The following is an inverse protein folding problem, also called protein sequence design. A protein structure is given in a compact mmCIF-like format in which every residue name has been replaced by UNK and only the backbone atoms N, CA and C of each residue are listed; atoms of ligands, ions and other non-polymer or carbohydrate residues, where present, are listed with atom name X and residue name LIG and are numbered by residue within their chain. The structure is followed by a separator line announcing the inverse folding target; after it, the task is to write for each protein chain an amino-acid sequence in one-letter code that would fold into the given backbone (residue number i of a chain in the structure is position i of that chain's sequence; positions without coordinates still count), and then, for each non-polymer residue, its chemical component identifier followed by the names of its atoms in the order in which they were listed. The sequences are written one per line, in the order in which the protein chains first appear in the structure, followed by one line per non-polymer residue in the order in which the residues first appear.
data_IF_740217952051
#
_entry.id   IF_740217952051
#
_cell.length_a   1.000
_cell.length_b   1.000
_cell.length_c   1.000
_cell.angle_alpha   90.00
_cell.angle_beta   90.00
_cell.angle_gamma   90.00
#
_symmetry.space_group_name_H-M   'P 1'
#
loop_
_entity.id
_entity.type
_entity.pdbx_description
1 polymer ?
#
# COMPACT_ATOMS: atom_id res chain seq x y z
N UNK A 1 -14.30 -10.61 0.78
CA UNK A 1 -14.17 -10.38 1.81
C UNK A 1 -15.63 -11.18 2.10
N UNK A 2 -16.70 -10.31 2.36
CA UNK A 2 -18.30 -10.91 2.82
C UNK A 2 -18.63 -11.11 1.65
N UNK A 3 -18.18 -11.54 0.44
CA UNK A 3 -18.46 -12.62 -0.60
C UNK A 3 -18.23 -14.05 -0.67
N UNK A 4 -16.74 -14.19 0.26
CA UNK A 4 -15.89 -15.25 0.32
C UNK A 4 -16.51 -16.29 1.60
N UNK A 5 -16.68 -15.46 3.08
CA UNK A 5 -17.11 -15.64 4.08
C UNK A 5 -18.36 -15.41 4.47
N UNK A 6 -19.43 -16.28 4.33
CA UNK A 6 -20.74 -16.71 4.65
C UNK A 6 -20.59 -17.53 6.46
N UNK A 7 -22.03 -17.63 6.87
CA UNK A 7 -21.99 -17.25 8.28
C UNK A 7 -21.33 -19.19 8.14
N UNK A 8 -21.72 -20.10 7.12
CA UNK A 8 -21.33 -21.65 7.29
C UNK A 8 -20.36 -22.09 7.09
N UNK A 9 -18.91 -21.10 5.96
CA UNK A 9 -18.12 -21.12 5.90
C UNK A 9 -17.25 -20.72 6.93
N UNK A 10 -17.40 -19.91 7.69
CA UNK A 10 -17.14 -19.19 9.49
C UNK A 10 -17.13 -20.29 10.36
N UNK A 11 -18.35 -21.03 10.65
CA UNK A 11 -18.94 -21.94 11.38
C UNK A 11 -17.63 -23.38 11.05
N UNK A 12 -17.25 -23.94 9.86
CA UNK A 12 -16.16 -24.91 9.54
C UNK A 12 -14.94 -24.19 10.19
N UNK A 13 -14.37 -23.15 10.62
CA UNK A 13 -13.34 -22.85 10.57
C UNK A 13 -12.86 -22.37 11.82
N UNK A 14 -12.50 -24.00 12.33
CA UNK A 14 -12.36 -24.44 13.72
C UNK A 14 -10.70 -24.07 14.08
N UNK A 15 -10.06 -23.69 15.68
CA UNK A 15 -8.73 -23.31 15.84
C UNK A 15 -9.23 -22.73 17.04
N UNK A 16 -7.59 -22.77 17.36
CA UNK A 16 -7.23 -21.57 18.36
C UNK A 16 -5.77 -20.40 18.02
N UNK A 17 -6.05 -20.78 16.93
CA UNK A 17 -4.96 -20.13 15.90
C UNK A 17 -5.40 -19.77 14.41
N UNK A 18 -5.19 -18.63 13.76
CA UNK A 18 -5.71 -18.72 12.15
C UNK A 18 -4.40 -17.67 11.98
N UNK A 19 -4.26 -17.59 10.53
CA UNK A 19 -3.73 -16.54 9.91
C UNK A 19 -4.62 -16.48 8.32
N UNK A 20 -4.69 -14.75 7.87
CA UNK A 20 -6.31 -14.08 6.78
C UNK A 20 -5.01 -13.75 6.10
N UNK A 21 -5.45 -13.23 5.02
CA UNK A 21 -4.89 -12.46 3.79
C UNK A 21 -5.90 -12.05 3.09
N UNK A 22 -5.68 -10.35 2.65
CA UNK A 22 -6.64 -9.70 1.88
C UNK A 22 -5.75 -9.27 0.88
N UNK A 23 -6.04 -10.16 -0.55
CA UNK A 23 -4.88 -9.64 -1.68
C UNK A 23 -5.69 -8.73 -2.09
N UNK A 24 -4.70 -7.82 -2.93
CA UNK A 24 -4.73 -6.97 -4.08
C UNK A 24 -3.50 -7.95 -5.54
N UNK A 25 -4.46 -7.80 -6.30
CA UNK A 25 -3.64 -8.37 -7.41
C UNK A 25 -3.03 -7.74 -8.16
N UNK A 26 -1.30 -7.96 -7.60
CA UNK A 26 -0.26 -7.25 -8.14
C UNK A 26 0.37 -8.11 -9.37
N UNK A 27 1.72 -7.80 -9.72
CA UNK A 27 2.55 -8.83 -10.63
C UNK A 27 1.86 -10.32 -10.06
N UNK A 28 2.29 -11.16 -11.11
CA UNK A 28 1.56 -12.88 -10.81
C UNK A 28 0.63 -12.79 -11.32
N UNK A 29 -0.10 -12.12 -11.60
CA UNK A 29 -1.73 -12.58 -12.40
C UNK A 29 -2.81 -12.25 -11.47
N UNK A 30 -3.91 -12.68 -12.39
CA UNK A 30 -5.31 -12.96 -11.61
C UNK A 30 -4.88 -14.43 -10.57
N UNK A 31 -6.22 -15.14 -10.85
CA UNK A 31 -6.27 -16.77 -10.31
C UNK A 31 -6.51 -17.38 -8.87
N UNK A 32 -7.56 -18.04 -8.93
CA UNK A 32 -7.65 -18.70 -7.67
C UNK A 32 -5.85 -19.37 -6.50
N UNK A 33 -5.36 -20.13 -7.52
CA UNK A 33 -3.97 -20.47 -7.10
C UNK A 33 -3.31 -19.61 -6.53
N UNK A 34 -3.58 -18.07 -6.80
CA UNK A 34 -2.54 -16.99 -5.81
C UNK A 34 -3.63 -16.52 -4.99
N UNK A 35 -4.79 -16.89 -4.74
CA UNK A 35 -4.96 -16.48 -3.02
C UNK A 35 -4.46 -17.32 -1.73
N UNK A 36 -4.16 -15.93 -1.31
CA UNK A 36 -3.48 -16.70 0.07
C UNK A 36 -4.52 -16.84 1.23
N UNK A 37 -4.40 -17.21 2.42
CA UNK A 37 -3.11 -18.14 2.79
C UNK A 37 -2.99 -19.35 1.43
N UNK A 38 -1.48 -19.73 1.52
CA UNK A 38 -0.88 -20.94 0.80
C UNK A 38 -0.95 -21.80 1.17
N UNK A 39 -1.54 -23.11 1.33
CA UNK A 39 -1.66 -24.47 2.22
C UNK A 39 -0.66 -25.12 1.80
N UNK A 40 0.33 -26.05 2.07
CA UNK A 40 1.31 -27.17 1.95
C UNK A 40 0.86 -28.02 2.38
N UNK A 41 0.47 -29.12 2.06
CA UNK A 41 0.61 -30.34 3.15
C UNK A 41 1.64 -31.13 2.83
N UNK A 42 2.26 -31.71 3.99
CA UNK A 42 3.21 -33.07 3.67
C UNK A 42 3.30 -34.11 4.84
N UNK A 43 4.19 -35.19 4.07
CA UNK A 43 4.49 -36.28 5.74
C UNK A 43 4.63 -35.58 6.93
N UNK A 44 5.50 -34.46 7.08
CA UNK A 44 5.96 -33.85 7.97
C UNK A 44 5.03 -32.37 8.75
N UNK A 45 3.74 -32.80 8.30
CA UNK A 45 2.39 -32.11 8.85
C UNK A 45 2.11 -30.71 7.47
N UNK A 46 1.40 -29.63 7.63
CA UNK A 46 1.01 -28.54 7.25
C UNK A 46 1.51 -26.93 7.53
N UNK A 47 1.91 -26.75 6.40
CA UNK A 47 2.09 -25.07 6.79
C UNK A 47 1.24 -24.34 5.49
N UNK A 48 0.72 -23.29 6.37
CA UNK A 48 -0.34 -22.05 5.75
C UNK A 48 1.11 -20.54 5.67
N UNK A 49 1.25 -20.48 4.64
CA UNK A 49 1.78 -19.01 4.08
C UNK A 49 1.01 -17.87 4.10
N UNK A 50 0.90 -16.48 4.56
CA UNK A 50 0.71 -15.41 3.99
C UNK A 50 1.63 -14.16 3.79
N UNK A 51 1.58 -13.18 2.74
CA UNK A 51 2.65 -12.67 2.32
C UNK A 51 1.76 -11.23 2.13
N UNK A 52 2.55 -10.25 2.76
CA UNK A 52 2.73 -8.91 1.88
C UNK A 52 3.79 -8.28 1.57
N UNK A 53 4.00 -8.27 0.38
CA UNK A 53 5.17 -7.33 -0.06
C UNK A 53 5.17 -7.95 -1.53
N UNK A 54 6.42 -7.86 -2.36
CA UNK A 54 7.50 -7.99 -3.28
C UNK A 54 8.21 -8.65 -3.17
N UNK A 55 8.94 -9.98 -4.09
CA UNK A 55 10.31 -10.29 -4.21
C UNK A 55 10.94 -10.37 -5.20
N UNK A 56 11.90 -9.10 -5.17
CA UNK A 56 12.80 -8.71 -6.58
C UNK A 56 13.72 -9.53 -6.62
N UNK A 57 13.88 -10.55 -6.13
CA UNK A 57 14.73 -11.90 -6.60
C UNK A 57 13.93 -12.91 -7.05
N UNK A 58 12.28 -13.34 -7.00
CA UNK A 58 11.77 -14.52 -7.15
C UNK A 58 12.00 -15.16 -8.32
N UNK A 59 12.07 -14.46 -9.64
CA UNK A 59 12.12 -15.27 -10.66
C UNK A 59 13.66 -16.26 -10.38
N UNK A 60 14.81 -15.42 -10.44
CA UNK A 60 15.70 -16.25 -10.15
C UNK A 60 15.95 -17.06 -8.93
N UNK A 61 15.36 -16.92 -7.93
CA UNK A 61 15.33 -17.93 -6.49
C UNK A 61 14.12 -19.20 -7.64
N UNK A 62 13.36 -18.77 -8.00
CA UNK A 62 12.38 -20.01 -8.72
C UNK A 62 12.99 -20.40 -9.71
N UNK A 63 13.74 -20.06 -10.44
CA UNK A 63 14.84 -21.11 -11.37
C UNK A 63 15.55 -21.76 -11.08
N UNK A 64 16.63 -21.99 -9.95
CA UNK A 64 17.22 -22.02 -9.27
C UNK A 64 16.33 -23.12 -8.28
N UNK A 65 14.98 -23.25 -7.94
CA UNK A 65 14.48 -24.25 -7.60
C UNK A 65 14.49 -25.34 -7.97
N UNK A 66 13.53 -24.74 -9.65
CA UNK A 66 13.16 -25.61 -10.75
C UNK A 66 14.28 -26.47 -11.19
N UNK A 67 15.52 -25.94 -11.40
CA UNK A 67 17.02 -26.46 -11.76
C UNK A 67 16.90 -27.79 -10.64
N UNK A 68 16.84 -27.86 -9.34
CA UNK A 68 16.93 -28.69 -8.19
C UNK A 68 15.52 -29.33 -8.32
N UNK A 69 14.69 -29.17 -9.33
CA UNK A 69 13.21 -30.07 -9.46
C UNK A 69 12.42 -29.81 -8.65
N UNK A 70 12.06 -28.73 -8.44
CA UNK A 70 11.59 -27.92 -8.04
C UNK A 70 9.63 -27.80 -8.82
N UNK A 71 8.42 -28.21 -8.37
CA UNK A 71 7.75 -27.85 -9.19
C UNK A 71 6.93 -26.33 -8.99
N UNK A 72 6.25 -25.38 -9.38
CA UNK A 72 5.40 -24.71 -8.65
C UNK A 72 4.67 -24.53 -9.41
N UNK A 73 3.39 -24.27 -8.49
CA UNK A 73 1.83 -24.14 -8.85
C UNK A 73 1.03 -23.28 -8.83
N UNK A 74 1.65 -21.85 -8.47
CA UNK A 74 1.31 -20.76 -8.13
C UNK A 74 2.51 -19.98 -9.18
N UNK A 75 2.23 -18.21 -8.96
CA UNK A 75 2.83 -17.71 -9.56
C UNK A 75 3.52 -16.43 -8.56
N UNK A 76 3.41 -17.26 -7.32
CA UNK A 76 2.82 -16.53 -5.93
C UNK A 76 4.52 -16.33 -5.43
N UNK A 77 5.03 -14.98 -5.03
CA UNK A 77 6.24 -15.30 -4.25
C UNK A 77 6.50 -15.81 -3.03
N UNK A 78 5.02 -15.75 -2.45
CA UNK A 78 4.83 -17.07 -1.45
C UNK A 78 5.12 -18.35 -1.19
N UNK A 79 5.10 -18.85 -2.40
CA UNK A 79 5.38 -20.02 -2.70
C UNK A 79 7.34 -20.53 -3.15
N UNK A 80 7.58 -19.45 -3.14
CA UNK A 80 9.05 -19.63 -3.56
C UNK A 80 9.53 -19.85 -1.69
N UNK A 81 9.09 -19.20 -1.09
CA UNK A 81 9.48 -19.41 0.26
C UNK A 81 9.50 -20.79 1.14
N UNK A 82 7.99 -21.41 0.56
CA UNK A 82 7.91 -22.84 1.20
C UNK A 82 8.84 -23.48 0.16
N UNK A 83 9.14 -23.68 -0.77
CA UNK A 83 10.27 -24.38 -1.28
C UNK A 83 11.70 -24.02 -0.59
N UNK A 84 12.00 -22.74 -0.21
CA UNK A 84 13.09 -22.32 0.42
C UNK A 84 13.40 -23.36 1.88
N UNK A 85 12.01 -23.46 2.56
CA UNK A 85 11.85 -23.30 4.02
C UNK A 85 12.00 -25.16 3.64
N UNK A 86 11.46 -25.77 2.57
CA UNK A 86 11.10 -27.39 2.46
C UNK A 86 12.51 -27.41 2.02
N UNK A 87 13.92 -27.19 1.65
CA UNK A 87 14.58 -27.52 1.38
C UNK A 87 15.91 -27.13 2.18
N UNK A 88 15.60 -26.60 2.98
CA UNK A 88 16.47 -26.25 3.83
C UNK A 88 16.58 -26.85 5.09
N UNK A 89 18.38 -27.96 5.13
CA UNK A 89 18.46 -28.83 5.60
C UNK A 89 18.30 -28.93 7.53
N UNK A 90 17.65 -28.10 7.91
CA UNK A 90 17.65 -27.94 9.25
C UNK A 90 16.76 -28.57 9.73
N UNK A 91 16.67 -29.18 11.07
CA UNK A 91 15.59 -30.19 11.31
C UNK A 91 14.09 -29.00 12.13
N UNK A 92 14.53 -27.95 12.88
CA UNK A 92 13.21 -26.81 13.42
C UNK A 92 12.69 -25.78 11.92
N UNK A 93 11.68 -25.57 12.05
CA UNK A 93 10.74 -25.16 11.29
C UNK A 93 11.50 -23.58 11.85
N UNK A 94 11.26 -22.75 12.60
CA UNK A 94 12.26 -21.54 13.28
C UNK A 94 13.65 -21.67 12.45
N UNK A 95 14.27 -22.68 12.39
CA UNK A 95 15.73 -22.60 11.48
C UNK A 95 15.48 -22.49 10.28
N UNK A 96 14.98 -23.47 9.75
CA UNK A 96 14.80 -23.10 8.35
C UNK A 96 13.87 -22.06 7.88
N UNK A 97 12.98 -21.66 8.62
CA UNK A 97 12.49 -20.17 8.22
C UNK A 97 13.40 -18.60 8.22
N UNK A 98 14.39 -18.95 9.10
CA UNK A 98 15.29 -17.92 9.59
C UNK A 98 16.81 -18.35 8.64
N UNK A 99 16.83 -19.25 7.99
CA UNK A 99 18.08 -19.42 6.97
C UNK A 99 17.45 -19.33 5.28
N UNK A 100 15.68 -19.15 5.45
CA UNK A 100 15.42 -18.91 3.90
C UNK A 100 15.54 -17.21 4.04
N UNK A 101 14.72 -16.71 4.81
CA UNK A 101 14.74 -15.33 4.84
C UNK A 101 16.10 -14.48 4.40
N UNK A 102 17.01 -14.51 4.67
CA UNK A 102 18.10 -13.73 4.01
C UNK A 102 18.19 -14.38 3.01
N UNK A 103 17.88 -15.07 2.20
CA UNK A 103 18.16 -15.42 0.83
C UNK A 103 17.27 -14.31 -0.38
N UNK A 104 16.18 -14.26 0.43
CA UNK A 104 15.25 -13.13 0.17
C UNK A 104 15.41 -11.80 -0.27
N UNK A 105 14.58 -10.87 -1.60
CA UNK A 105 15.40 -9.69 -1.57
C UNK A 105 14.03 -8.74 -2.19
N UNK A 106 13.67 -8.02 -1.25
CA UNK A 106 12.59 -7.24 -1.49
C UNK A 106 11.96 -6.76 -0.28
N UNK A 107 10.59 -6.33 -0.26
CA UNK A 107 9.99 -6.09 0.58
C UNK A 107 9.00 -7.73 0.85
N UNK A 108 8.74 -7.64 2.32
CA UNK A 108 7.83 -8.50 2.57
C UNK A 108 7.33 -8.72 4.25
N UNK A 109 6.44 -9.09 4.63
CA UNK A 109 5.81 -8.97 5.68
C UNK A 109 4.84 -10.21 5.56
N UNK A 110 5.26 -11.39 6.60
CA UNK A 110 4.90 -13.10 6.30
C UNK A 110 4.62 -13.46 7.76
N UNK A 111 3.35 -14.05 7.20
CA UNK A 111 2.77 -14.89 8.35
C UNK A 111 2.71 -16.53 8.09
N UNK A 112 3.45 -17.12 8.77
CA UNK A 112 3.87 -18.55 8.53
C UNK A 112 3.02 -19.36 9.37
N UNK A 113 2.02 -20.27 9.65
CA UNK A 113 1.55 -21.41 10.54
C UNK A 113 1.41 -22.65 10.04
N UNK A 114 1.76 -23.52 11.46
CA UNK A 114 1.02 -25.03 11.50
C UNK A 114 0.67 -25.18 12.77
N UNK A 115 0.44 -26.19 12.44
CA UNK A 115 -0.25 -27.28 13.57
C UNK A 115 -0.03 -26.76 14.92
N UNK A 116 1.17 -26.28 15.62
CA UNK A 116 1.65 -25.60 16.74
C UNK A 116 2.18 -24.47 17.06
N UNK A 117 2.58 -23.65 16.39
CA UNK A 117 3.29 -22.33 16.10
C UNK A 117 3.08 -21.50 14.99
N UNK A 118 2.80 -20.24 15.07
CA UNK A 118 2.80 -19.13 14.41
C UNK A 118 4.12 -18.29 14.28
N UNK A 119 4.91 -18.24 12.87
CA UNK A 119 6.21 -17.39 13.08
C UNK A 119 6.11 -16.52 12.03
N UNK A 120 6.01 -15.01 12.72
CA UNK A 120 6.30 -13.66 11.92
C UNK A 120 7.63 -12.96 11.18
N UNK A 121 7.27 -12.83 10.00
CA UNK A 121 9.02 -12.43 9.77
C UNK A 121 8.54 -10.81 9.03
N UNK A 122 9.79 -9.90 9.25
CA UNK A 122 9.73 -8.70 8.46
C UNK A 122 11.02 -8.30 7.65
N UNK A 123 10.89 -8.08 6.59
CA UNK A 123 12.06 -7.65 6.08
C UNK A 123 12.85 -6.85 6.21
N UNK A 124 14.68 -7.06 6.30
CA UNK A 124 15.26 -6.03 6.88
C UNK A 124 15.44 -4.34 6.70
N UNK A 125 14.41 -4.16 5.82
CA UNK A 125 14.22 -2.49 5.99
C UNK A 125 12.92 -2.20 6.18
N UNK A 126 11.97 -3.29 6.71
CA UNK A 126 10.97 -2.81 7.30
C UNK A 126 9.62 -2.22 6.14
N UNK A 127 10.17 -2.80 4.91
CA UNK A 127 9.13 -2.21 4.02
C UNK A 127 7.69 -1.69 3.83
N UNK A 128 6.85 -3.05 4.17
CA UNK A 128 5.88 -3.14 4.89
C UNK A 128 5.31 -2.85 6.50
N UNK A 129 4.39 -2.18 6.87
CA UNK A 129 4.15 -2.20 8.04
C UNK A 129 3.26 -3.18 8.13
N UNK A 130 3.98 -3.86 10.19
CA UNK A 130 3.73 -4.68 10.51
C UNK A 130 3.35 -4.74 12.20
N UNK A 131 2.85 -4.85 12.43
CA UNK A 131 2.21 -4.80 13.96
C UNK A 131 1.92 -5.76 14.73
N UNK A 132 2.27 -5.73 16.44
CA UNK A 132 1.59 -6.79 17.14
C UNK A 132 1.29 -6.35 18.20
N UNK A 133 -0.28 -6.62 18.49
CA UNK A 133 -1.35 -6.35 19.19
C UNK A 133 -1.74 -7.67 20.27
N UNK A 134 -2.11 -7.36 21.35
CA UNK A 134 -2.34 -8.60 22.29
C UNK A 134 -4.41 -8.39 22.76
N UNK A 135 -4.84 -9.24 23.04
CA UNK A 135 -6.10 -9.46 23.10
C UNK A 135 -6.22 -10.57 23.96
N UNK A 136 -6.43 -10.22 25.65
CA UNK A 136 -6.13 -11.17 26.46
C UNK A 136 -5.34 -11.88 26.44
N UNK A 137 -4.95 -13.17 26.46
CA UNK A 137 -3.42 -13.77 26.11
C UNK A 137 -3.17 -14.20 25.03
N UNK A 138 -3.90 -13.67 24.07
CA UNK A 138 -4.06 -14.07 22.92
C UNK A 138 -2.96 -12.88 22.21
N UNK A 139 -2.20 -13.16 20.82
CA UNK A 139 -1.34 -12.47 20.55
C UNK A 139 -2.14 -12.21 18.98
N UNK A 140 -2.24 -10.87 18.69
CA UNK A 140 -2.50 -10.82 17.03
C UNK A 140 -1.75 -9.97 16.22
N UNK A 141 -1.40 -10.14 15.11
CA UNK A 141 -0.61 -9.60 14.19
C UNK A 141 -1.27 -9.37 13.02
N UNK A 142 -1.26 -7.41 12.87
CA UNK A 142 -2.06 -7.43 11.66
C UNK A 142 -0.88 -5.97 10.89
N UNK A 143 -0.97 -6.22 9.43
CA UNK A 143 -0.31 -5.00 8.31
C UNK A 143 -0.67 -3.45 9.26
N UNK A 144 -1.48 -3.41 9.68
CA UNK A 144 -2.28 -1.88 10.19
C UNK A 144 -3.08 -2.02 11.11
N UNK A 145 -2.88 -1.22 12.29
CA UNK A 145 -3.33 -0.93 13.48
C UNK A 145 -4.84 -0.70 13.92
N UNK A 146 -5.53 -0.39 12.32
CA UNK A 146 -6.96 -0.15 12.45
C UNK A 146 -7.72 -1.56 13.22
N UNK A 147 -7.15 -2.26 12.51
CA UNK A 147 -7.50 -4.07 12.64
C UNK A 147 -7.83 -4.76 14.20
N UNK A 148 -6.75 -3.86 15.20
CA UNK A 148 -6.49 -4.10 16.46
C UNK A 148 -8.01 -2.64 17.23
N UNK A 149 -7.93 -2.32 16.90
CA UNK A 149 -9.30 -1.17 17.37
C UNK A 149 -10.00 -1.91 16.76
N UNK A 150 -11.02 -2.79 15.72
CA UNK A 150 -11.79 -3.54 15.25
C UNK A 150 -12.21 -4.27 16.34
N UNK A 151 -11.19 -5.20 16.34
CA UNK A 151 -11.57 -6.65 17.10
C UNK A 151 -11.23 -6.06 18.79
N UNK A 152 -10.94 -5.16 19.25
CA UNK A 152 -10.70 -4.94 20.78
C UNK A 152 -8.90 -5.49 21.19
N UNK A 153 -8.31 -5.26 20.38
CA UNK A 153 -6.90 -5.87 21.18
C UNK A 153 -5.96 -4.52 21.24
N UNK A 154 -5.17 -5.09 22.45
CA UNK A 154 -4.43 -3.53 22.57
C UNK A 154 -3.15 -3.57 21.82
N UNK A 155 -2.64 -2.18 21.04
CA UNK A 155 -1.14 -2.27 20.38
C UNK A 155 -0.54 -2.83 21.68
N UNK A 156 0.79 -3.56 20.94
CA UNK A 156 2.12 -3.58 21.55
C UNK A 156 3.04 -3.05 20.99
N UNK A 157 3.48 -2.99 20.49
CA UNK A 157 4.67 -2.58 19.30
C UNK A 157 4.69 -3.12 17.57
N UNK A 158 5.41 -2.21 17.09
CA UNK A 158 5.53 -2.29 15.90
C UNK A 158 6.51 -3.38 15.54
N UNK A 159 6.53 -4.77 14.77
CA UNK A 159 7.63 -5.78 14.50
C UNK A 159 8.67 -4.84 13.57
N UNK A 160 10.34 -5.26 14.72
CA UNK A 160 11.04 -4.68 13.96
C UNK A 160 11.94 -4.72 12.36
N UNK A 161 11.96 -3.99 11.67
CA UNK A 161 13.07 -4.53 10.92
C UNK A 161 13.99 -5.80 11.00
N UNK A 162 14.32 -6.81 10.01
CA UNK A 162 14.67 -8.12 9.99
C UNK A 162 14.44 -8.91 11.32
N UNK A 163 13.25 -8.76 12.17
CA UNK A 163 13.00 -9.17 13.07
C UNK A 163 12.01 -10.90 12.63
N UNK A 164 12.36 -12.05 13.30
CA UNK A 164 10.97 -13.19 13.54
C UNK A 164 10.78 -13.04 14.48
N UNK A 165 9.89 -13.64 14.57
CA UNK A 165 8.73 -13.72 15.81
C UNK A 165 7.94 -15.02 16.01
N UNK A 166 7.73 -15.92 16.58
CA UNK A 166 7.32 -16.86 16.98
C UNK A 166 6.12 -17.04 18.26
N UNK A 167 5.17 -17.24 17.77
CA UNK A 167 3.87 -17.51 18.96
C UNK A 167 3.81 -19.26 19.27
N UNK A 168 3.74 -19.94 20.30
CA UNK A 168 3.11 -21.05 20.69
C UNK A 168 2.74 -21.16 21.78
N UNK A 169 2.67 -21.98 22.40
CA UNK A 169 1.79 -22.44 23.59
C UNK A 169 2.76 -22.13 24.78
N UNK A 170 4.14 -22.00 24.80
CA UNK A 170 5.27 -21.34 25.75
C UNK A 170 4.92 -19.98 25.40
N UNK A 171 4.47 -18.69 24.79
CA UNK A 171 4.33 -17.71 24.37
C UNK A 171 5.39 -17.17 23.49
N UNK A 172 5.26 -15.78 23.26
CA UNK A 172 6.08 -15.10 22.55
C UNK A 172 7.85 -15.26 22.44
N UNK A 173 8.10 -15.72 21.08
CA UNK A 173 9.79 -15.15 21.25
C UNK A 173 10.61 -14.70 20.12
N UNK A 174 11.10 -13.51 20.22
CA UNK A 174 11.77 -13.00 19.41
C UNK A 174 13.10 -12.84 19.20
N UNK A 175 13.19 -13.33 17.59
CA UNK A 175 14.54 -13.31 17.06
C UNK A 175 15.21 -12.37 16.05
N UNK A 176 16.23 -11.67 15.93
CA UNK A 176 16.72 -11.32 14.59
C UNK A 176 17.32 -12.01 13.80
N UNK A 177 17.00 -12.31 12.51
CA UNK A 177 17.31 -13.31 11.25
C UNK A 177 18.09 -12.46 10.56
N UNK A 178 18.42 -10.75 10.42
CA UNK A 178 19.09 -9.78 10.21
C UNK A 178 19.40 -8.81 10.72
N UNK A 179 20.46 -8.21 10.57
CA UNK A 179 21.02 -6.05 10.91
C UNK A 179 20.42 -5.38 9.89
N UNK A 180 19.50 -4.73 10.34
CA UNK A 180 18.80 -4.05 9.43
C UNK A 180 20.08 -3.04 8.84
N UNK A 181 20.70 -2.18 7.83
CA UNK A 181 21.32 -1.26 7.74
C UNK A 181 20.20 0.38 7.48
N UNK A 182 19.13 0.03 7.93
CA UNK A 182 18.39 1.20 8.36
C UNK A 182 16.81 0.86 7.34
N UNK A 183 16.16 1.77 7.98
CA UNK A 183 15.12 1.62 7.51
C UNK A 183 14.35 2.56 6.54
N UNK A 184 12.91 1.40 5.89
CA UNK A 184 13.24 2.18 4.00
C UNK A 184 11.15 2.38 4.57
N UNK A 185 10.51 2.09 5.40
CA UNK A 185 9.11 2.17 4.95
C UNK A 185 8.66 2.88 3.72
N UNK A 186 7.54 2.10 3.29
CA UNK A 186 6.83 2.61 2.36
C UNK A 186 6.22 4.27 2.84
N UNK A 187 6.62 4.97 1.81
CA UNK A 187 6.10 6.70 2.26
C UNK A 187 4.34 6.43 1.78
N UNK A 188 4.09 5.70 0.76
CA UNK A 188 2.67 5.56 0.01
C UNK A 188 1.94 4.76 1.21
N UNK A 189 2.28 4.42 2.10
CA UNK A 189 1.18 4.29 3.11
C UNK A 189 0.89 5.10 3.86
N UNK A 190 1.42 6.18 3.84
CA UNK A 190 1.38 7.23 4.64
C UNK A 190 0.23 8.42 3.64
N UNK A 191 0.75 8.61 2.37
CA UNK A 191 0.03 9.62 1.51
C UNK A 191 -1.17 8.71 0.75
N UNK A 192 -1.39 7.31 1.15
CA UNK A 192 -2.60 7.01 0.13
C UNK A 192 -3.20 5.11 0.72
N UNK A 193 -1.78 4.53 0.98
CA UNK A 193 -2.54 3.25 1.36
C UNK A 193 -3.49 2.25 2.17
N UNK A 194 -2.47 3.33 3.43
CA UNK A 194 -3.11 2.53 4.94
C UNK A 194 -4.51 3.20 5.41
N UNK A 195 -5.36 3.03 6.24
CA UNK A 195 -6.75 3.56 6.36
C UNK A 195 -6.24 4.95 7.14
N UNK A 196 -7.21 5.74 7.63
CA UNK A 196 -6.47 7.16 8.01
C UNK A 196 -6.81 6.61 9.76
N UNK A 197 -7.41 5.99 10.23
CA UNK A 197 -7.74 5.51 11.36
C UNK A 197 -6.30 4.52 11.86
N UNK A 198 -5.46 3.92 11.14
CA UNK A 198 -4.01 3.62 11.45
C UNK A 198 -2.96 4.71 11.89
N UNK A 199 -2.18 4.37 12.60
CA UNK A 199 -0.50 4.63 13.73
C UNK A 199 0.05 3.68 12.98
N UNK A 200 0.77 4.09 12.17
CA UNK A 200 2.22 3.45 11.42
C UNK A 200 3.54 4.21 12.30
N UNK A 201 4.39 3.29 12.97
CA UNK A 201 5.63 3.80 13.90
C UNK A 201 5.16 5.12 14.74
N UNK A 202 3.93 4.67 15.47
CA UNK A 202 3.20 5.75 16.27
C UNK A 202 2.94 6.94 15.54
N UNK A 203 3.23 6.80 14.41
CA UNK A 203 2.54 8.33 13.63
C UNK A 203 1.43 8.15 13.00
N UNK A 204 -0.01 8.71 13.31
CA UNK A 204 -1.65 8.61 12.90
C UNK A 204 -1.53 8.84 11.26
N UNK A 205 -1.99 8.18 10.24
CA UNK A 205 -2.35 8.31 9.37
C UNK A 205 -3.05 9.50 8.57
N UNK A 206 -4.14 9.67 9.43
CA UNK A 206 -5.38 11.18 9.43
C UNK A 206 -4.41 12.25 9.35
N UNK A 207 -3.59 11.96 10.74
CA UNK A 207 -2.96 13.34 10.87
C UNK A 207 -1.79 13.76 10.38
N UNK A 208 -0.96 12.82 9.80
CA UNK A 208 0.07 12.18 8.81
C UNK A 208 -0.21 13.08 6.99
N UNK A 209 -1.31 12.92 6.97
CA UNK A 209 -2.03 13.06 6.08
C UNK A 209 -2.58 14.92 5.92
N UNK A 210 -2.77 15.23 6.65
CA UNK A 210 -3.53 16.17 7.19
C UNK A 210 -1.93 17.05 7.31
N UNK A 211 -1.38 17.32 7.82
CA UNK A 211 0.38 18.09 7.81
C UNK A 211 0.81 17.87 6.80
N UNK A 212 0.87 16.83 5.81
CA UNK A 212 1.23 16.79 4.14
C UNK A 212 0.00 17.68 3.98
N UNK A 213 -1.15 18.26 3.52
CA UNK A 213 -1.99 19.30 3.11
C UNK A 213 -1.54 20.73 3.85
N UNK A 214 -1.05 20.67 4.69
CA UNK A 214 -0.66 21.90 5.83
C UNK A 214 0.64 22.14 4.95
N UNK A 215 1.68 21.54 5.06
CA UNK A 215 3.12 21.78 4.02
C UNK A 215 2.60 22.48 2.47
N UNK A 216 1.92 21.52 2.06
CA UNK A 216 1.49 22.11 0.50
C UNK A 216 0.78 23.52 0.41
N UNK A 217 0.37 23.99 1.46
CA UNK A 217 -0.48 25.40 1.60
C UNK A 217 1.07 26.26 1.98
N UNK A 218 1.50 25.98 2.06
CA UNK A 218 2.38 26.81 2.60
C UNK A 218 3.70 26.95 1.50
N UNK A 219 4.10 26.00 1.07
CA UNK A 219 4.80 25.78 -0.11
C UNK A 219 4.36 26.30 -1.50
N UNK A 220 3.19 26.22 -1.83
CA UNK A 220 2.01 26.86 -2.58
C UNK A 220 0.82 27.53 -2.28
N UNK A 221 0.57 28.74 -1.88
CA UNK A 221 -0.22 29.69 -2.09
C UNK A 221 -0.80 30.25 -2.48
N UNK A 222 -2.13 29.87 -2.87
CA UNK A 222 -3.35 29.64 -3.99
C UNK A 222 -4.31 30.40 -3.32
N UNK A 223 -4.71 31.71 -4.22
CA UNK A 223 -5.79 32.17 -4.26
C UNK A 223 -7.28 31.75 -4.61
N UNK A 224 -7.97 31.09 -4.12
CA UNK A 224 -9.06 30.19 -4.97
C UNK A 224 -10.34 30.91 -3.11
N UNK A 225 -11.73 29.93 -3.44
CA UNK A 225 -13.18 30.23 -2.99
C UNK A 225 -13.34 28.95 -2.10
N UNK A 226 -12.86 27.64 -2.83
CA UNK A 226 -13.41 26.73 -1.86
C UNK A 226 -12.10 25.88 -2.35
N UNK A 227 -12.02 25.06 -1.15
CA UNK A 227 -10.89 23.70 -1.04
C UNK A 227 -12.11 22.38 -1.24
N UNK A 228 -11.20 21.19 -2.01
CA UNK A 228 -12.14 20.52 -2.03
C UNK A 228 -11.17 18.87 -2.27
N UNK A 229 -11.49 17.61 -1.52
CA UNK A 229 -10.71 16.75 -1.39
C UNK A 229 -11.11 15.90 -2.55
N UNK A 230 -10.55 15.10 -3.27
CA UNK A 230 -11.09 13.84 -3.94
C UNK A 230 -11.67 12.66 -3.04
N UNK A 231 -12.90 12.18 -2.70
CA UNK A 231 -13.00 11.27 -1.62
C UNK A 231 -12.82 10.01 -2.42
N UNK A 232 -12.25 8.73 -1.90
CA UNK A 232 -11.95 8.80 0.19
C UNK A 232 -10.54 9.55 0.30
N UNK A 233 -9.77 9.33 -0.70
CA UNK A 233 -8.11 9.12 -0.59
C UNK A 233 -7.74 10.96 0.25
N UNK A 234 -7.89 11.82 -0.52
CA UNK A 234 -7.03 13.14 -0.01
C UNK A 234 -8.22 13.70 0.79
N UNK A 235 -8.79 13.18 1.63
CA UNK A 235 -9.80 14.10 2.19
C UNK A 235 -8.89 14.65 3.35
N UNK A 236 -8.02 13.81 3.98
CA UNK A 236 -7.73 14.45 5.39
C UNK A 236 -6.30 15.97 4.56
N UNK A 237 -6.18 15.36 3.63
CA UNK A 237 -4.70 16.42 3.39
C UNK A 237 -5.89 17.34 2.63
N UNK A 238 -6.76 17.76 2.27
CA UNK A 238 -7.60 18.42 1.95
C UNK A 238 -7.85 19.80 2.95
N UNK A 239 -8.43 18.99 4.39
CA UNK A 239 -8.62 19.33 5.56
C UNK A 239 -7.73 20.28 6.05
N UNK A 240 -6.05 19.73 5.68
CA UNK A 240 -4.83 20.84 6.15
C UNK A 240 -4.92 21.43 5.48
N UNK A 241 -4.84 21.19 4.21
CA UNK A 241 -4.42 22.43 3.08
C UNK A 241 -5.60 23.77 3.37
N UNK A 242 -7.08 23.38 3.72
CA UNK A 242 -7.88 24.43 4.08
C UNK A 242 -7.47 25.24 5.28
N UNK A 243 -7.63 24.40 5.98
CA UNK A 243 -7.19 24.97 7.50
C UNK A 243 -5.62 25.82 7.85
N UNK A 244 -4.69 25.90 6.87
CA UNK A 244 -3.52 26.13 6.36
C UNK A 244 -3.92 27.57 5.68
N UNK A 245 -4.30 27.62 4.38
CA UNK A 245 -4.75 28.47 3.41
C UNK A 245 -5.94 29.38 4.24
N UNK A 246 -6.93 29.06 5.15
CA UNK A 246 -7.62 30.01 5.60
C UNK A 246 -8.95 29.63 4.37
N UNK A 247 -8.75 28.86 3.20
CA UNK A 247 -9.93 28.50 2.26
C UNK A 247 -10.98 27.97 2.50
N UNK A 248 -12.23 28.18 2.97
CA UNK A 248 -12.93 26.95 3.57
C UNK A 248 -12.74 25.57 2.67
N UNK A 249 -12.73 24.27 3.15
CA UNK A 249 -13.03 23.61 3.09
C UNK A 249 -14.44 23.06 2.80
N UNK A 250 -15.07 22.17 1.58
CA UNK A 250 -16.36 22.25 0.81
C UNK A 250 -16.78 20.54 0.37
N UNK A 251 -17.24 20.06 0.58
CA UNK A 251 -17.73 18.91 -0.43
C UNK A 251 -18.12 19.10 -1.64
N UNK A 252 -17.15 19.60 -2.45
CA UNK A 252 -17.09 19.96 -4.23
C UNK A 252 -17.33 18.70 -4.63
N UNK A 253 -17.08 17.05 -4.11
CA UNK A 253 -16.94 16.06 -5.00
C UNK A 253 -17.96 15.07 -4.44
N UNK A 254 -18.54 14.30 -4.29
CA UNK A 254 -19.65 12.92 -4.14
C UNK A 254 -18.80 11.83 -4.59
N UNK A 255 -18.61 10.97 -3.85
CA UNK A 255 -18.12 9.48 -4.29
C UNK A 255 -19.71 8.71 -4.00
N UNK A 256 -20.27 7.97 -4.98
CA UNK A 256 -21.25 7.23 -4.94
C UNK A 256 -20.53 5.94 -3.97
N UNK A 257 -21.43 5.59 -3.21
CA UNK A 257 -20.71 4.41 -2.48
C UNK A 257 -21.33 3.19 -3.01
N UNK A 258 -22.57 3.37 -3.81
CA UNK A 258 -22.78 1.67 -3.95
C UNK A 258 -22.73 1.12 -5.68
N UNK A 259 -21.21 2.12 -6.35
CA UNK A 259 -20.98 1.42 -8.05
C UNK A 259 -19.74 0.60 -7.06
N UNK A 260 -20.39 -0.94 -7.77
CA UNK A 260 -19.41 -1.97 -7.12
C UNK A 260 -18.13 -2.35 -8.26
N UNK A 261 -17.48 -3.56 -8.39
CA UNK A 261 -16.90 -3.82 -9.77
C UNK A 261 -18.17 -5.04 -10.48
N UNK A 262 -19.06 -4.51 -10.93
CA UNK A 262 -19.20 -5.53 -11.59
C UNK A 262 -19.93 -4.12 -12.94
N UNK A 263 -19.63 -4.27 -14.00
CA UNK A 263 -20.27 -3.14 -15.70
C UNK A 263 -19.41 -3.82 -16.47
N UNK A 264 -20.54 -4.61 -17.18
CA UNK A 264 -19.89 -5.33 -18.21
C UNK A 264 -20.59 -4.39 -19.15
N UNK A 265 -20.49 -3.28 -19.79
CA UNK A 265 -20.75 -1.95 -20.11
C UNK A 265 -20.57 -2.65 -21.48
N UNK A 266 -21.05 -2.82 -22.59
CA UNK A 266 -20.70 -3.28 -23.72
C UNK A 266 -20.45 -1.85 -25.15
N UNK A 267 -20.20 -0.89 -24.53
CA UNK A 267 -19.95 -0.26 -25.53
C UNK A 267 -18.81 1.03 -24.62
N UNK A 268 -18.01 1.37 -25.13
CA UNK A 268 -17.14 2.52 -24.61
C UNK A 268 -17.76 3.81 -24.42
N UNK A 269 -18.75 4.06 -24.75
CA UNK A 269 -19.67 5.55 -23.93
C UNK A 269 -20.29 4.78 -23.06
N UNK A 270 -20.71 3.78 -22.62
CA UNK A 270 -21.19 3.51 -21.54
C UNK A 270 -20.12 3.15 -20.57
N UNK A 271 -19.11 3.06 -20.73
CA UNK A 271 -17.85 3.14 -19.60
C UNK A 271 -18.24 4.59 -19.21
N UNK A 272 -17.94 5.28 -20.71
CA UNK A 272 -17.64 6.91 -20.14
C UNK A 272 -18.27 7.39 -18.92
N UNK A 273 -20.22 7.00 -19.45
CA UNK A 273 -20.84 7.49 -18.26
C UNK A 273 -21.23 6.34 -16.60
N UNK A 274 -20.54 5.02 -17.16
CA UNK A 274 -20.00 4.52 -15.61
C UNK A 274 -18.87 5.11 -14.60
N UNK A 275 -18.03 5.96 -15.34
CA UNK A 275 -16.96 6.95 -14.39
C UNK A 275 -17.85 8.05 -14.13
N UNK A 276 -18.72 8.88 -14.02
CA UNK A 276 -19.81 9.71 -13.93
C UNK A 276 -20.44 8.75 -13.17
N UNK A 277 -20.74 7.97 -12.63
CA UNK A 277 -21.41 7.37 -11.72
C UNK A 277 -20.51 6.91 -10.38
N UNK A 278 -18.86 6.91 -10.69
CA UNK A 278 -18.27 6.72 -9.54
C UNK A 278 -18.21 8.37 -8.43
N UNK A 279 -17.92 9.02 -8.91
CA UNK A 279 -17.91 10.55 -8.79
C UNK A 279 -18.61 11.81 -9.27
N UNK A 280 -18.93 12.73 -8.48
CA UNK A 280 -19.60 13.58 -9.10
C UNK A 280 -19.85 15.09 -8.52
N UNK A 281 -19.62 15.99 -9.18
CA UNK A 281 -19.28 17.44 -8.44
C UNK A 281 -20.93 17.85 -7.82
N UNK A 282 -20.61 18.57 -6.96
CA UNK A 282 -21.65 19.63 -5.95
C UNK A 282 -22.08 20.59 -7.00
N UNK A 283 -22.39 20.63 -8.16
CA UNK A 283 -22.68 22.17 -8.69
C UNK A 283 -23.01 23.15 -7.97
N UNK A 284 -23.64 23.50 -6.97
CA UNK A 284 -24.15 24.33 -5.73
C UNK A 284 -23.14 24.88 -4.87
N UNK A 285 -21.68 24.18 -4.44
CA UNK A 285 -20.85 24.49 -4.03
C UNK A 285 -19.82 24.74 -5.21
N UNK A 286 -19.50 24.51 -6.33
CA UNK A 286 -18.61 24.99 -7.30
C UNK A 286 -18.98 25.76 -8.63
N UNK A 287 -20.25 25.82 -8.56
CA UNK A 287 -20.68 27.29 -9.34
C UNK A 287 -19.95 28.52 -9.46
N UNK A 288 -19.28 29.15 -9.88
CA UNK A 288 -19.02 30.47 -10.08
C UNK A 288 -17.61 30.45 -8.79
N UNK A 289 -16.86 29.43 -9.01
CA UNK A 289 -16.04 29.52 -7.62
C UNK A 289 -14.83 28.98 -8.75
N UNK A 290 -13.44 29.73 -7.93
CA UNK A 290 -12.07 29.06 -8.14
C UNK A 290 -12.24 27.66 -7.43
N UNK A 291 -11.63 26.75 -7.84
CA UNK A 291 -11.41 25.42 -7.01
C UNK A 291 -10.19 24.90 -6.73
N UNK A 292 -9.99 24.60 -5.64
CA UNK A 292 -8.44 24.16 -5.25
C UNK A 292 -8.77 22.57 -5.28
N UNK A 293 -8.50 21.59 -5.40
CA UNK A 293 -8.56 20.35 -6.23
C UNK A 293 -7.59 20.06 -5.21
N UNK A 294 -7.47 19.12 -4.22
CA UNK A 294 -6.66 18.29 -3.54
C UNK A 294 -6.67 17.26 -3.82
N UNK A 295 -5.53 16.39 -4.36
CA UNK A 295 -5.55 15.02 -4.44
C UNK A 295 -4.17 14.27 -3.76
N UNK A 296 -4.23 12.81 -3.92
CA UNK A 296 -3.21 12.27 -3.17
C UNK A 296 -1.77 12.47 -3.59
N UNK A 297 -2.27 11.56 -5.21
CA UNK A 297 -1.17 11.60 -5.67
C UNK A 297 -1.60 11.46 -7.13
N UNK A 298 -0.55 11.25 -8.29
CA UNK A 298 -1.43 11.54 -9.39
C UNK A 298 0.04 10.51 -10.31
N UNK A 299 -0.67 9.10 -10.82
CA UNK A 299 0.24 8.10 -11.50
C UNK A 299 0.22 7.83 -12.99
N UNK A 300 -1.16 7.77 -13.65
CA UNK A 300 -1.67 7.85 -15.00
C UNK A 300 -2.21 9.13 -15.55
N UNK A 301 -2.56 10.42 -14.33
CA UNK A 301 -2.98 11.37 -14.88
C UNK A 301 -4.79 11.25 -14.84
N UNK A 302 -5.17 10.18 -15.86
CA UNK A 302 -6.52 10.29 -16.92
C UNK A 302 -7.70 10.45 -15.53
N UNK A 303 -7.66 9.98 -14.06
CA UNK A 303 -8.68 10.56 -12.87
C UNK A 303 -8.48 11.90 -12.82
N UNK A 304 -7.28 12.44 -12.45
CA UNK A 304 -7.44 13.74 -12.33
C UNK A 304 -7.97 14.70 -13.57
N UNK A 305 -7.64 14.20 -14.65
CA UNK A 305 -8.15 15.02 -16.12
C UNK A 305 -9.70 15.20 -16.26
N UNK A 306 -10.55 13.86 -15.57
CA UNK A 306 -11.56 13.64 -15.34
C UNK A 306 -12.43 14.40 -14.27
N UNK A 307 -11.72 14.81 -13.27
CA UNK A 307 -11.91 15.12 -11.86
C UNK A 307 -12.58 16.60 -12.79
N UNK A 308 -10.90 17.73 -13.39
CA UNK A 308 -11.00 18.76 -13.37
C UNK A 308 -12.02 19.06 -14.65
N UNK A 309 -12.41 17.97 -15.70
CA UNK A 309 -13.40 18.44 -16.37
C UNK A 309 -14.71 18.25 -15.87
N UNK A 310 -15.15 17.54 -14.83
CA UNK A 310 -16.27 17.42 -14.18
C UNK A 310 -16.53 18.68 -13.12
N UNK A 311 -15.68 19.40 -12.80
CA UNK A 311 -15.48 20.66 -11.67
C UNK A 311 -15.91 21.88 -12.90
N UNK A 312 -15.45 21.68 -14.19
CA UNK A 312 -15.30 23.09 -14.76
C UNK A 312 -17.01 22.89 -15.87
N UNK A 313 -17.34 21.47 -15.72
CA UNK A 313 -18.59 21.32 -16.40
C UNK A 313 -20.09 21.51 -15.12
N UNK A 314 -19.33 21.52 -14.06
CA UNK A 314 -20.33 21.39 -12.87
C UNK A 314 -20.60 23.41 -12.93
N UNK A 315 -19.07 23.98 -13.01
CA UNK A 315 -19.30 25.61 -13.44
C UNK A 315 -18.29 26.19 -13.10
N UNK A 316 -17.14 25.43 -12.19
CA UNK A 316 -16.10 26.27 -11.52
C UNK A 316 -15.52 27.19 -12.70
N UNK A 317 -15.09 28.15 -12.41
CA UNK A 317 -14.34 29.02 -13.02
C UNK A 317 -12.80 28.80 -13.47
N UNK A 318 -11.85 28.47 -12.22
CA UNK A 318 -11.04 28.02 -12.13
C UNK A 318 -10.49 26.50 -11.45
N UNK A 319 -9.57 25.65 -11.66
CA UNK A 319 -9.39 24.68 -11.36
C UNK A 319 -8.06 24.31 -10.71
N UNK A 320 -7.58 24.41 -9.68
CA UNK A 320 -6.44 24.61 -9.52
C UNK A 320 -5.88 23.07 -8.50
N UNK A 321 -5.29 22.15 -8.94
CA UNK A 321 -4.87 20.85 -8.42
C UNK A 321 -3.60 21.10 -7.89
N UNK A 322 -3.69 20.44 -6.55
CA UNK A 322 -2.39 20.44 -5.69
C UNK A 322 -2.44 18.89 -5.32
N UNK A 323 -1.20 18.29 -5.28
CA UNK A 323 -0.99 17.11 -4.90
C UNK A 323 -0.21 17.22 -3.63
N UNK A 324 -0.40 16.17 -2.63
CA UNK A 324 0.00 16.33 -1.72
C UNK A 324 1.44 14.65 -1.30
N UNK A 325 1.59 14.65 -2.83
CA UNK A 325 2.80 13.68 -2.90
C UNK A 325 4.20 14.65 -3.89
N UNK A 326 5.15 13.98 -4.04
CA UNK A 326 6.07 14.48 -5.37
C UNK A 326 5.42 13.74 -6.42
N UNK A 327 5.85 14.10 -7.41
CA UNK A 327 5.41 13.44 -8.45
C UNK A 327 6.12 12.07 -8.79
N UNK A 328 5.39 10.53 -9.22
CA UNK A 328 5.37 9.62 -9.33
C UNK A 328 6.27 9.12 -10.76
N UNK A 329 7.78 9.45 -10.34
CA UNK A 329 8.31 8.82 -11.83
C UNK A 329 8.88 7.38 -11.61
N UNK A 330 8.75 6.87 -10.58
CA UNK A 330 9.75 5.13 -10.79
C UNK A 330 8.24 4.17 -10.31
N UNK A 331 8.40 3.23 -10.96
CA UNK A 331 7.68 2.00 -10.54
C UNK A 331 8.34 1.62 -9.27
N UNK A 332 7.25 1.06 -8.53
CA UNK A 332 7.40 0.16 -7.69
C UNK A 332 7.78 -1.33 -7.53
N UNK A 333 8.79 -1.89 -7.05
CA UNK A 333 8.99 -3.16 -7.30
C UNK A 333 8.76 -4.01 -5.91
N UNK A 334 8.13 -3.11 -4.83
CA UNK A 334 7.85 -3.44 -3.15
C UNK A 334 6.22 -4.13 -2.90
N UNK A 335 5.47 -3.91 -4.12
CA UNK A 335 4.01 -4.81 -3.78
C UNK A 335 2.95 -3.54 -3.73
N UNK A 336 3.19 -1.92 -4.33
CA UNK A 336 2.35 -1.01 -4.59
C UNK A 336 2.23 -1.43 -6.31
N UNK A 337 1.04 -1.30 -6.55
CA UNK A 337 0.69 -1.12 -8.30
C UNK A 337 0.72 0.12 -8.64
N UNK A 338 1.84 0.86 -8.47
CA UNK A 338 2.19 1.78 -9.23
C UNK A 338 2.08 2.15 -10.83
N UNK A 339 1.72 0.77 -11.61
CA UNK A 339 2.07 0.81 -12.65
C UNK A 339 3.62 0.38 -13.45
N UNK A 340 3.98 0.72 -14.56
CA UNK A 340 4.97 0.79 -15.54
C UNK A 340 5.46 1.77 -15.92
N UNK A 341 6.92 2.16 -15.90
CA UNK A 341 6.87 3.07 -16.23
C UNK A 341 7.04 3.76 -17.08
N UNK A 342 6.30 3.78 -18.13
CA UNK A 342 6.15 4.13 -19.59
C UNK A 342 4.23 4.40 -19.43
N UNK A 343 3.84 3.84 -18.43
CA UNK A 343 2.31 4.48 -17.71
C UNK A 343 2.29 5.76 -16.83
N UNK A 344 3.18 5.50 -16.19
CA UNK A 344 3.86 6.96 -15.14
C UNK A 344 3.65 8.25 -15.71
N UNK A 345 2.75 8.86 -15.97
CA UNK A 345 2.80 10.29 -16.30
C UNK A 345 3.80 11.43 -16.22
N UNK A 346 4.27 11.39 -14.94
CA UNK A 346 5.25 11.84 -14.57
C UNK A 346 7.07 11.25 -14.99
N UNK A 347 6.88 10.19 -15.64
CA UNK A 347 7.98 9.42 -15.65
C UNK A 347 8.50 10.17 -17.42
N UNK A 348 7.61 10.51 -18.29
CA UNK A 348 7.65 11.11 -19.50
C UNK A 348 7.60 13.14 -19.72
N UNK A 349 6.06 13.46 -18.56
CA UNK A 349 6.25 14.59 -18.58
C UNK A 349 6.25 15.66 -17.88
N UNK A 350 6.81 16.48 -17.77
CA UNK A 350 7.15 17.84 -17.04
C UNK A 350 5.81 18.55 -15.93
N UNK A 351 6.33 19.11 -15.00
CA UNK A 351 4.40 19.39 -14.18
C UNK A 351 3.63 20.53 -15.42
N UNK A 352 3.99 21.08 -15.64
CA UNK A 352 3.51 21.94 -17.08
C UNK A 352 2.63 21.12 -18.42
N UNK A 353 3.34 20.73 -18.59
CA UNK A 353 2.98 18.95 -19.93
C UNK A 353 1.82 18.57 -18.56
N UNK A 354 2.14 17.72 -17.66
CA UNK A 354 1.16 17.00 -16.75
C UNK A 354 -0.22 18.19 -16.53
N UNK A 355 0.18 19.53 -16.53
CA UNK A 355 -1.00 20.58 -15.96
C UNK A 355 -2.00 20.77 -17.24
N UNK A 356 -1.35 20.84 -18.62
CA UNK A 356 -2.00 20.89 -20.24
C UNK A 356 -2.70 19.43 -19.99
N UNK A 357 -2.27 18.11 -19.97
CA UNK A 357 -3.01 16.87 -20.19
C UNK A 357 -4.14 16.97 -19.46
N UNK A 358 -4.36 17.34 -17.68
CA UNK A 358 -5.19 17.37 -16.93
C UNK A 358 -6.04 18.82 -17.40
N UNK A 359 -6.14 19.61 -17.67
CA UNK A 359 -6.72 20.39 -17.90
C UNK A 359 -6.91 21.21 -17.14
N UNK A 360 -5.85 21.58 -16.16
CA UNK A 360 -6.02 22.28 -14.80
C UNK A 360 -5.70 23.80 -14.74
N UNK A 361 -6.28 24.17 -14.24
CA UNK A 361 -5.73 26.27 -14.47
C UNK A 361 -4.20 26.49 -13.77
N UNK A 362 -3.77 25.58 -12.76
CA UNK A 362 -2.54 25.30 -12.05
C UNK A 362 -2.43 23.82 -11.47
N UNK A 363 -1.15 23.36 -11.77
CA UNK A 363 -1.15 22.02 -10.97
C UNK A 363 0.38 22.18 -9.95
N UNK A 364 0.18 21.64 -8.91
CA UNK A 364 1.26 21.44 -8.28
C UNK A 364 1.73 20.22 -7.37
N UNK A 365 2.40 19.94 -7.33
CA UNK A 365 3.21 18.62 -6.25
C UNK A 365 3.75 19.15 -4.80
N UNK A 366 3.61 18.48 -4.05
CA UNK A 366 4.72 18.91 -2.54
C UNK A 366 5.74 17.98 -2.63
N UNK A 367 6.81 19.29 -2.32
CA UNK A 367 8.22 18.51 -2.37
C UNK A 367 8.94 17.79 -1.90
N UNK A 368 9.80 16.81 -2.08
CA UNK A 368 9.84 15.48 -1.27
C UNK A 368 10.23 16.16 0.49
N UNK A 369 11.33 17.16 0.55
CA UNK A 369 11.55 17.90 1.72
C UNK A 369 10.24 18.18 2.77
N UNK A 370 9.58 18.86 2.06
CA UNK A 370 8.27 19.41 3.00
C UNK A 370 7.42 17.88 2.73
N UNK A 371 7.73 16.89 2.57
CA UNK A 371 6.61 15.82 2.31
C UNK A 371 7.31 14.74 4.00
N UNK A 372 8.40 14.97 3.37
CA UNK A 372 9.41 14.18 4.53
C UNK A 372 9.09 14.91 6.17
N UNK A 373 9.41 16.02 5.93
CA UNK A 373 8.98 16.90 7.43
C UNK A 373 7.48 16.85 7.70
N UNK A 374 6.78 17.02 6.81
CA UNK A 374 5.16 16.76 7.28
C UNK A 374 4.44 15.75 7.76
N UNK A 375 5.38 14.35 7.63
CA UNK A 375 5.08 13.43 7.94
C UNK A 375 5.77 12.95 9.34
N UNK A 376 6.82 13.69 9.73
CA UNK A 376 7.30 13.17 11.12
C UNK A 376 7.92 12.61 11.32
N UNK A 377 9.30 11.48 10.41
CA UNK A 377 9.58 10.45 10.83
C UNK A 377 10.74 11.37 11.57
N UNK A 378 11.60 10.87 12.49
CA UNK A 378 12.87 11.51 13.18
C UNK A 378 14.07 10.42 12.74
N UNK A 379 13.93 9.26 11.84
CA UNK A 379 15.24 8.48 11.96
C UNK A 379 16.36 9.34 11.33
N UNK A 380 17.55 8.90 12.13
CA UNK A 380 19.23 9.51 11.31
C UNK A 380 18.90 9.47 9.90
N UNK A 381 18.78 10.57 8.38
CA UNK A 381 19.58 9.88 7.29
C UNK A 381 18.52 10.91 6.73
N UNK A 382 19.07 11.14 5.03
CA UNK A 382 18.34 12.40 4.41
C UNK A 382 16.95 11.50 4.23
N UNK A 383 16.74 10.48 4.32
CA UNK A 383 15.16 10.28 3.68
C UNK A 383 14.56 9.68 4.86
N UNK A 384 14.68 9.64 6.25
CA UNK A 384 14.53 9.99 7.73
C UNK A 384 13.45 8.47 7.78
N UNK A 385 14.37 7.64 7.57
CA UNK A 385 13.85 5.94 7.57
C UNK A 385 12.80 5.44 6.54
N UNK A 386 12.57 6.00 5.80
CA UNK A 386 11.33 6.31 4.50
C UNK A 386 11.90 5.70 3.13
N UNK A 387 11.39 5.06 2.28
CA UNK A 387 11.57 4.51 0.95
C UNK A 387 10.37 5.78 -0.17
N UNK A 388 11.63 6.50 -0.36
CA UNK A 388 11.24 7.16 -1.42
C UNK A 388 11.39 7.07 -3.01
N UNK A 389 11.51 5.77 -3.66
CA UNK A 389 12.01 5.47 -4.61
C UNK A 389 10.87 5.86 -6.00
N UNK A 390 9.68 5.69 -5.39
CA UNK A 390 8.86 6.11 -6.62
C UNK A 390 9.26 7.32 -7.43
N UNK A 391 9.87 8.00 -6.29
CA UNK A 391 9.63 9.39 -6.62
C UNK A 391 11.22 9.75 -6.90
N UNK A 392 12.00 9.35 -6.15
CA UNK A 392 13.84 9.71 -6.72
C UNK A 392 14.36 8.52 -7.35
N UNK A 393 13.72 7.64 -7.96
CA UNK A 393 14.18 6.21 -8.69
C UNK A 393 15.91 5.83 -7.62
N UNK A 394 15.57 5.98 -6.25
CA UNK A 394 16.71 5.46 -5.74
C UNK A 394 16.15 4.37 -4.22
N UNK A 395 16.27 3.34 -4.70
CA UNK A 395 15.80 2.16 -3.99
C UNK A 395 16.29 1.74 -3.16
N UNK A 396 15.85 1.70 -1.64
CA UNK A 396 16.62 0.82 -0.78
C UNK A 396 16.81 -0.83 -1.23
N UNK A 397 16.54 -1.10 -1.95
CA UNK A 397 17.61 -2.74 -2.24
C UNK A 397 17.91 -2.89 -3.48
N UNK A 398 18.86 -3.50 -3.95
CA UNK A 398 19.22 -4.16 -5.30
C UNK A 398 17.99 -4.12 -6.13
N UNK A 399 17.78 -4.20 -7.21
CA UNK A 399 16.90 -3.94 -8.43
C UNK A 399 17.82 -5.01 -9.31
N UNK A 400 17.42 -6.14 -9.55
CA UNK A 400 18.03 -7.42 -10.65
C UNK A 400 17.55 -6.75 -12.19
N UNK A 401 18.19 -6.87 -12.83
CA UNK A 401 17.21 -6.70 -14.60
C UNK A 401 16.08 -7.62 -14.80
N UNK A 402 15.68 -8.90 -14.07
CA UNK A 402 15.15 -9.68 -14.03
C UNK A 402 13.79 -9.50 -12.87
N UNK A 403 13.79 -8.62 -12.24
CA UNK A 403 12.95 -7.64 -11.34
C UNK A 403 11.63 -7.39 -12.12
N UNK A 404 10.50 -7.75 -11.78
CA UNK A 404 9.34 -7.27 -12.64
C UNK A 404 8.85 -6.38 -11.40
N UNK A 405 8.66 -5.29 -11.53
CA UNK A 405 7.19 -4.22 -10.97
C UNK A 405 6.21 -4.38 -10.64
N UNK A 406 5.87 -4.33 -9.75
CA UNK A 406 4.41 -4.72 -8.95
C UNK A 406 3.29 -4.56 -9.86
N UNK A 407 3.24 -3.52 -10.38
CA UNK A 407 2.24 -3.01 -11.14
C UNK A 407 2.28 -3.49 -12.76
N UNK A 408 3.50 -4.57 -13.33
CA UNK A 408 3.34 -4.82 -14.66
C UNK A 408 2.17 -6.33 -14.56
N UNK A 409 1.41 -6.44 -14.67
CA UNK A 409 0.36 -7.14 -15.36
C UNK A 409 0.89 -8.31 -16.28
N UNK A 410 1.29 -9.54 -15.84
CA UNK A 410 1.49 -10.59 -17.21
C UNK A 410 0.11 -11.06 -17.83
#
# INVERSE_FOLDING_TARGET
MTEIFTADAIEDLQGVGAIGHVRYATAGGGGYENVQPLLFQSQSGGLALAHNGNLVNANALRNQLEAQGSIFQTSSDTEVLAHLIKRGGFNQLKDRVKNALPMLKGAYAFLIMTETEMLIALDPHGLRPLSLGRLGDAYVVASETCAFDIVGAEFVRDILPGEMLMINGHGLHSEMYSMSSGTAICTMEYIYFSRPDSNIHGINVHAARKSLGKQLAKEVPIQADVVTGVPDSSISAAIGYAEESGIPYEMGLIKNRYVGRTFIQPSQSLREQGVKMKLSPVRGIVEGKRVIMVDDSIVRGTTSRRIVKMLKEAGATEVHVVISSPPIQNPCFYGIDTSTREELIASEHSVEEIRELIGADSLTFLSVEGMLEAIGHNEPGETRGQCLACFTGKYPTEIYPQAVPAGQKC
#
